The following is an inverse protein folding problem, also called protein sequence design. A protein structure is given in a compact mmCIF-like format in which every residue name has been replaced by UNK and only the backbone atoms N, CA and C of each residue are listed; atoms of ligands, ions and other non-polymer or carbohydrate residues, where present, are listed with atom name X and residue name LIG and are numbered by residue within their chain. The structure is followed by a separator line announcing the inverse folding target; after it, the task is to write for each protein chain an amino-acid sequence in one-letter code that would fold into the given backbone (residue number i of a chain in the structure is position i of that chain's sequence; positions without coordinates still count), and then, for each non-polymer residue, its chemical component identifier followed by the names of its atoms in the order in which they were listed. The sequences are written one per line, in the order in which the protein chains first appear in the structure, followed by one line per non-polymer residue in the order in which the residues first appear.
data_IF_253369002167
#
_entry.id   IF_253369002167
#
_cell.length_a   1.000
_cell.length_b   1.000
_cell.length_c   1.000
_cell.angle_alpha   90.00
_cell.angle_beta   90.00
_cell.angle_gamma   90.00
#
_symmetry.space_group_name_H-M   'P 1'
#
loop_
_entity.id
_entity.type
_entity.pdbx_description
1 polymer ?
#
# COMPACT_ATOMS: atom_id res chain seq x y z
N UNK A 1 21.00 7.77 -2.34
CA UNK A 1 20.20 7.24 -2.05
C UNK A 1 20.06 7.72 -0.22
N UNK A 2 21.20 7.44 0.35
CA UNK A 2 21.30 7.51 2.00
C UNK A 2 20.58 6.74 2.64
N UNK A 3 20.85 6.17 3.79
CA UNK A 3 20.37 5.29 4.61
C UNK A 3 19.84 5.94 6.12
N UNK A 4 19.11 4.96 6.88
CA UNK A 4 18.74 3.89 6.69
C UNK A 4 17.69 3.59 5.38
N UNK A 5 18.35 2.41 5.11
CA UNK A 5 17.35 1.94 3.81
C UNK A 5 16.62 0.59 4.06
N UNK A 6 15.51 0.31 2.70
CA UNK A 6 14.87 -1.20 2.80
C UNK A 6 15.64 -1.73 1.38
N UNK A 7 15.73 -3.18 2.03
CA UNK A 7 15.41 -4.03 0.55
C UNK A 7 14.92 -4.97 0.07
N UNK A 8 13.86 -5.11 -1.03
CA UNK A 8 12.89 -5.83 -1.18
C UNK A 8 13.69 -7.13 -2.27
N UNK A 9 13.48 -8.41 -2.46
CA UNK A 9 13.13 -8.97 -3.29
C UNK A 9 11.92 -8.91 -4.39
N UNK A 10 12.41 -8.49 -5.95
CA UNK A 10 11.31 -8.36 -6.71
C UNK A 10 11.19 -9.70 -7.91
N UNK A 11 9.24 -10.37 -7.34
CA UNK A 11 8.82 -10.87 -8.37
C UNK A 11 7.53 -10.89 -8.53
N UNK A 12 7.32 -11.49 -9.54
CA UNK A 12 6.00 -11.08 -10.32
C UNK A 12 4.81 -12.22 -10.11
N UNK A 13 6.14 -13.31 -9.32
CA UNK A 13 5.43 -14.98 -8.57
C UNK A 13 4.99 -14.62 -7.22
N UNK A 14 5.46 -13.83 -6.38
CA UNK A 14 5.37 -13.20 -5.31
C UNK A 14 5.08 -11.99 -5.10
N UNK A 15 3.35 -11.64 -4.39
CA UNK A 15 2.63 -10.79 -4.53
C UNK A 15 2.90 -10.16 -2.71
N UNK A 16 2.94 -11.41 -1.78
CA UNK A 16 3.46 -11.02 -0.45
C UNK A 16 4.46 -10.94 0.21
N UNK A 17 5.67 -9.77 -0.16
CA UNK A 17 6.67 -9.66 -0.25
C UNK A 17 7.35 -10.34 1.48
N UNK A 18 6.46 -9.03 1.95
CA UNK A 18 6.66 -9.10 3.72
C UNK A 18 6.57 -10.43 3.95
N UNK A 19 5.46 -11.27 4.38
CA UNK A 19 5.04 -12.70 4.84
C UNK A 19 6.00 -13.82 4.45
N UNK A 20 7.18 -13.43 3.36
CA UNK A 20 7.53 -14.45 2.44
C UNK A 20 8.85 -14.21 2.83
N UNK A 21 9.27 -13.39 3.99
CA UNK A 21 10.47 -12.59 4.15
C UNK A 21 11.23 -12.10 3.16
N UNK A 22 10.96 -11.53 2.20
CA UNK A 22 11.77 -10.99 1.06
C UNK A 22 11.47 -9.17 1.23
N UNK A 23 11.79 -9.06 2.48
CA UNK A 23 11.85 -7.42 2.65
C UNK A 23 12.68 -7.22 4.12
N UNK A 24 13.75 -6.63 4.11
CA UNK A 24 14.69 -6.27 4.86
C UNK A 24 14.54 -4.62 5.40
N UNK A 25 14.74 -4.39 6.70
CA UNK A 25 14.50 -3.02 6.95
C UNK A 25 15.27 -2.45 7.79
N UNK A 26 15.11 -1.15 7.42
CA UNK A 26 16.46 -0.65 8.68
C UNK A 26 17.80 -0.78 8.51
N UNK A 27 18.30 -1.28 7.24
CA UNK A 27 19.32 -1.03 6.87
C UNK A 27 20.26 -0.01 7.07
N UNK A 28 20.99 -0.14 8.14
CA UNK A 28 22.30 1.34 8.11
C UNK A 28 23.01 1.89 7.63
N UNK A 29 23.84 0.80 6.53
CA UNK A 29 24.79 1.28 6.08
C UNK A 29 25.05 0.23 5.08
N UNK A 30 26.18 -0.07 4.04
CA UNK A 30 26.77 -1.00 3.15
C UNK A 30 26.96 -2.36 3.48
N UNK A 31 27.43 -2.27 4.41
CA UNK A 31 27.77 -3.67 5.28
C UNK A 31 26.58 -4.53 5.35
N UNK A 32 25.96 -3.89 5.88
CA UNK A 32 24.35 -4.52 6.51
C UNK A 32 23.64 -4.54 5.27
N UNK A 33 23.77 -4.00 4.32
CA UNK A 33 22.95 -4.06 2.94
C UNK A 33 23.81 -5.38 2.29
N UNK A 34 24.99 -5.83 2.12
CA UNK A 34 25.74 -6.34 1.29
C UNK A 34 24.77 -8.04 1.89
N UNK A 35 25.16 -8.28 3.43
CA UNK A 35 24.28 -8.90 4.34
C UNK A 35 23.32 -9.66 4.40
N UNK A 36 22.25 -8.34 4.29
CA UNK A 36 20.66 -8.31 3.83
C UNK A 36 20.44 -9.42 2.64
N UNK A 37 21.26 -8.47 1.54
CA UNK A 37 21.14 -9.03 0.32
C UNK A 37 21.59 -10.49 0.17
N UNK A 38 22.69 -11.03 0.72
CA UNK A 38 23.02 -12.29 0.65
C UNK A 38 21.96 -13.27 1.33
N UNK A 39 21.27 -12.65 2.52
CA UNK A 39 20.13 -13.64 3.35
C UNK A 39 19.06 -13.33 2.24
N UNK A 40 18.71 -12.73 1.44
CA UNK A 40 17.59 -12.23 0.53
C UNK A 40 17.49 -13.84 -0.40
N UNK A 41 18.42 -13.44 -0.84
CA UNK A 41 19.08 -14.34 -2.24
C UNK A 41 18.97 -16.15 -1.59
N UNK A 42 19.30 -16.16 -0.32
CA UNK A 42 19.39 -17.71 0.28
C UNK A 42 18.14 -17.91 0.47
N UNK A 43 17.08 -16.79 0.79
CA UNK A 43 15.95 -17.15 1.23
C UNK A 43 15.22 -17.40 0.00
N UNK A 44 15.18 -16.77 -1.08
CA UNK A 44 14.81 -17.01 -2.22
C UNK A 44 15.01 -18.14 -2.88
N UNK A 45 15.79 -18.61 -2.91
CA UNK A 45 16.42 -20.43 -3.40
C UNK A 45 16.23 -21.00 -2.73
N UNK A 46 15.91 -20.75 -0.74
CA UNK A 46 15.20 -21.88 -0.14
C UNK A 46 14.06 -22.16 -0.40
N UNK A 47 13.12 -20.82 -0.43
CA UNK A 47 11.58 -20.79 -0.17
C UNK A 47 10.90 -20.94 -2.11
N UNK A 48 11.58 -20.34 -2.59
CA UNK A 48 11.41 -20.27 -3.86
C UNK A 48 11.74 -20.59 -5.50
N UNK A 49 12.49 -21.28 -4.95
CA UNK A 49 13.00 -22.02 -6.37
C UNK A 49 12.56 -21.97 -7.51
N UNK A 50 11.92 -21.69 -7.87
CA UNK A 50 11.09 -21.70 -9.12
C UNK A 50 10.43 -19.98 -9.50
N UNK A 51 10.44 -19.39 -8.63
CA UNK A 51 9.87 -18.10 -8.86
C UNK A 51 10.94 -17.27 -10.02
N UNK A 52 10.31 -16.54 -10.94
CA UNK A 52 10.98 -15.55 -11.43
C UNK A 52 11.73 -14.06 -10.40
N UNK A 53 12.87 -14.34 -10.85
CA UNK A 53 13.83 -13.17 -10.67
C UNK A 53 14.26 -11.85 -11.38
N UNK A 54 13.23 -10.76 -10.72
CA UNK A 54 13.43 -9.64 -11.34
C UNK A 54 14.50 -8.42 -10.62
N UNK A 55 14.85 -8.60 -10.02
CA UNK A 55 16.49 -8.27 -9.01
C UNK A 55 15.53 -7.90 -7.76
N UNK A 56 16.42 -7.07 -7.12
CA UNK A 56 16.36 -6.61 -5.31
C UNK A 56 16.09 -4.88 -5.70
N UNK A 57 15.19 -4.50 -4.96
CA UNK A 57 15.04 -2.85 -4.55
C UNK A 57 15.64 -2.19 -3.98
N UNK A 58 16.42 -1.34 -3.84
CA UNK A 58 17.09 -0.80 -2.43
C UNK A 58 15.96 0.65 -2.70
N UNK A 59 15.48 0.82 -1.45
CA UNK A 59 14.66 2.02 -1.08
C UNK A 59 15.05 2.56 0.02
N UNK A 60 14.40 3.83 0.13
CA UNK A 60 14.73 4.98 1.08
C UNK A 60 13.81 4.13 2.38
N UNK A 61 13.89 4.48 3.56
CA UNK A 61 13.01 4.22 4.81
C UNK A 61 12.57 5.70 4.73
N UNK A 62 10.93 5.11 5.07
CA UNK A 62 10.19 6.32 5.54
C UNK A 62 10.67 6.21 7.24
N UNK A 63 10.69 7.26 7.79
CA UNK A 63 11.26 7.54 9.80
C UNK A 63 10.67 8.93 10.13
N UNK A 64 10.68 8.73 10.99
CA UNK A 64 9.55 10.00 11.63
C UNK A 64 8.37 9.74 12.15
N UNK A 65 7.74 10.81 12.90
CA UNK A 65 6.41 10.61 12.76
C UNK A 65 5.28 10.06 11.94
N UNK A 66 5.22 8.79 11.51
CA UNK A 66 4.55 8.49 10.52
C UNK A 66 3.18 7.65 11.02
N UNK A 67 1.84 7.86 10.21
CA UNK A 67 1.06 6.52 10.39
C UNK A 67 0.91 6.04 9.61
N UNK A 68 1.43 4.51 9.48
CA UNK A 68 1.04 3.54 8.41
C UNK A 68 -0.55 3.64 8.51
N UNK A 69 -1.02 3.69 7.18
CA UNK A 69 -2.17 3.36 6.62
C UNK A 69 -2.10 2.47 5.47
N UNK A 70 -3.43 1.74 5.15
CA UNK A 70 -3.45 0.97 3.76
C UNK A 70 -4.88 1.79 2.98
N UNK A 71 -4.64 1.27 1.40
CA UNK A 71 -5.42 2.44 0.50
C UNK A 71 -5.45 1.54 -0.97
N UNK A 72 -6.63 1.44 -0.92
CA UNK A 72 -6.69 0.41 -2.55
C UNK A 72 -7.94 0.91 -2.95
N UNK A 73 -8.16 -0.31 -4.63
CA UNK A 73 -9.12 -0.23 -4.92
C UNK A 73 -9.61 -1.81 -5.25
N UNK A 74 -10.77 -2.47 -4.92
CA UNK A 74 -11.47 -3.55 -5.36
C UNK A 74 -12.68 -3.16 -6.54
N UNK A 75 -12.50 -4.00 -7.29
CA UNK A 75 -13.44 -3.54 -8.10
C UNK A 75 -14.25 -5.21 -8.64
N UNK A 76 -16.14 -4.91 -8.22
CA UNK A 76 -16.63 -5.64 -8.24
C UNK A 76 -17.34 -5.95 -9.35
N UNK A 77 -17.76 -7.02 -10.12
CA UNK A 77 -19.02 -7.13 -10.65
C UNK A 77 -19.98 -6.75 -11.00
N UNK A 78 -20.59 -6.50 -9.64
CA UNK A 78 -22.14 -5.96 -9.70
C UNK A 78 -21.81 -4.53 -9.41
N UNK A 79 -21.58 -4.17 -8.65
CA UNK A 79 -21.39 -3.08 -7.97
C UNK A 79 -20.04 -1.54 -8.41
N UNK A 80 -19.24 -2.31 -9.18
CA UNK A 80 -18.68 -1.45 -9.70
C UNK A 80 -17.25 -1.18 -8.49
N UNK A 81 -16.02 -0.30 -9.03
CA UNK A 81 -14.83 0.03 -8.21
C UNK A 81 -15.40 0.29 -7.09
N UNK A 82 -14.77 0.06 -5.78
CA UNK A 82 -15.05 0.42 -4.34
C UNK A 82 -13.36 1.31 -3.86
N UNK A 83 -13.37 2.09 -3.26
CA UNK A 83 -12.17 2.85 -2.70
C UNK A 83 -12.13 1.89 -1.29
N UNK A 84 -11.05 1.77 -0.92
CA UNK A 84 -11.37 1.31 0.64
C UNK A 84 -9.63 2.14 1.45
N UNK A 85 -9.53 2.47 2.54
CA UNK A 85 -8.97 3.23 3.57
C UNK A 85 -9.33 2.42 4.83
N UNK A 86 -7.89 1.71 5.35
CA UNK A 86 -7.56 1.56 6.75
C UNK A 86 -6.37 2.07 7.64
N UNK A 87 -6.57 1.72 8.63
CA UNK A 87 -5.21 1.63 9.46
C UNK A 87 -4.39 0.96 9.62
N UNK A 88 -3.40 0.90 9.20
CA UNK A 88 -2.14 -0.46 9.14
C UNK A 88 -1.69 -0.96 10.06
N UNK A 89 -1.19 -2.19 10.10
CA UNK A 89 -0.61 -2.64 10.97
C UNK A 89 -1.52 -3.92 11.68
N UNK A 90 -1.35 -3.75 13.28
CA UNK A 90 -2.63 -4.55 13.70
C UNK A 90 -3.89 -4.10 13.78
N UNK A 91 -4.09 -2.68 13.31
CA UNK A 91 -5.02 -2.43 13.06
C UNK A 91 -6.78 -2.81 12.11
N UNK A 92 -5.46 -3.25 11.15
CA UNK A 92 -6.02 -3.99 10.01
C UNK A 92 -6.09 -5.53 10.11
N UNK A 93 -5.38 -5.86 10.89
CA UNK A 93 -5.48 -7.26 11.15
C UNK A 93 -6.36 -7.87 12.38
N UNK A 94 -5.99 -7.40 13.44
CA UNK A 94 -6.84 -7.30 14.60
C UNK A 94 -8.44 -7.25 14.46
N UNK A 95 -8.46 -5.75 14.16
CA UNK A 95 -9.69 -5.00 14.20
C UNK A 95 -10.65 -5.19 13.29
N UNK A 96 -9.65 -5.25 11.94
CA UNK A 96 -10.74 -5.19 10.84
C UNK A 96 -10.83 -3.79 10.46
N UNK A 97 -10.61 -2.58 11.02
CA UNK A 97 -10.77 -1.12 10.85
C UNK A 97 -10.22 -0.82 9.77
N UNK A 98 -11.64 -1.01 8.44
CA UNK A 98 -11.84 -0.34 6.64
C UNK A 98 -12.73 0.27 6.75
N UNK A 99 -12.99 1.34 6.29
CA UNK A 99 -14.10 2.05 5.46
C UNK A 99 -13.67 2.18 4.14
N UNK A 100 -15.07 1.61 2.94
CA UNK A 100 -14.87 1.57 2.30
C UNK A 100 -16.16 2.72 1.09
N UNK A 101 -16.22 3.14 0.26
CA UNK A 101 -16.62 3.63 -0.82
C UNK A 101 -17.14 3.72 -2.11
N UNK A 102 -17.93 3.47 -3.20
CA UNK A 102 -17.87 3.38 -4.20
C UNK A 102 -16.80 4.41 -4.87
N UNK A 103 -16.29 4.03 -6.20
CA UNK A 103 -15.95 5.20 -6.86
C UNK A 103 -16.98 5.84 -8.13
N UNK A 104 -16.79 7.07 -8.54
CA UNK A 104 -15.84 7.96 -8.10
C UNK A 104 -16.38 8.84 -6.58
N UNK A 105 -15.03 9.10 -5.71
CA UNK A 105 -14.96 9.74 -4.62
C UNK A 105 -15.41 11.23 -4.69
N UNK A 106 -16.12 12.09 -4.23
CA UNK A 106 -15.85 13.81 -3.65
C UNK A 106 -15.41 13.80 -2.12
N UNK A 107 -14.22 14.73 -2.07
CA UNK A 107 -13.65 14.98 -0.80
C UNK A 107 -14.26 14.79 0.41
N UNK A 108 -15.05 15.58 0.18
CA UNK A 108 -16.31 15.16 1.78
C UNK A 108 -16.44 13.84 1.80
N UNK A 109 -16.67 12.77 0.88
CA UNK A 109 -16.60 11.11 0.83
C UNK A 109 -15.31 10.74 1.87
N UNK A 110 -14.51 11.02 0.66
CA UNK A 110 -13.24 10.55 1.39
C UNK A 110 -13.00 11.13 2.82
N UNK A 111 -13.34 12.93 3.10
CA UNK A 111 -13.20 12.86 4.35
C UNK A 111 -13.90 11.81 5.24
N UNK A 112 -15.10 11.35 4.85
CA UNK A 112 -16.31 11.01 5.90
C UNK A 112 -15.53 9.02 5.69
N UNK A 113 -15.25 8.71 4.93
CA UNK A 113 -14.60 7.51 4.85
C UNK A 113 -13.22 7.36 6.25
N UNK A 114 -12.37 8.47 6.13
CA UNK A 114 -11.19 8.81 7.25
C UNK A 114 -12.22 8.60 8.79
N UNK A 115 -12.55 9.46 8.76
CA UNK A 115 -13.61 10.19 10.37
C UNK A 115 -14.14 8.62 10.74
N UNK A 116 -14.53 7.35 9.53
CA UNK A 116 -15.68 6.48 9.97
C UNK A 116 -14.48 5.20 10.58
N UNK A 117 -13.48 5.21 10.85
CA UNK A 117 -11.97 4.64 11.08
C UNK A 117 -12.50 4.71 12.90
N UNK A 118 -12.33 3.52 13.15
CA UNK A 118 -12.46 3.56 15.20
C UNK A 118 -11.06 4.50 15.31
N UNK A 119 -9.68 3.86 14.73
CA UNK A 119 -8.92 4.43 15.08
C UNK A 119 -8.17 5.76 14.42
N UNK A 120 -8.93 6.26 13.87
CA UNK A 120 -8.67 8.04 13.00
C UNK A 120 -8.08 8.41 14.19
N UNK A 121 -8.40 8.95 15.25
CA UNK A 121 -7.73 9.52 16.29
C UNK A 121 -6.19 9.79 16.33
N UNK A 122 -5.72 8.37 15.89
CA UNK A 122 -4.10 8.23 15.80
C UNK A 122 -3.68 9.01 14.19
N UNK A 123 -4.44 9.30 13.38
CA UNK A 123 -4.35 10.99 12.71
C UNK A 123 -4.38 11.85 12.67
N UNK A 124 -5.39 12.03 14.19
CA UNK A 124 -5.04 13.82 14.65
C UNK A 124 -3.62 13.58 15.70
N UNK A 125 -2.78 12.94 15.82
CA UNK A 125 -1.82 12.86 16.68
C UNK A 125 -2.60 12.41 17.98
N UNK A 126 -1.43 11.65 18.46
CA UNK A 126 -1.47 11.25 19.96
C UNK A 126 -0.22 10.71 20.50
N UNK A 127 -0.62 11.26 21.87
CA UNK A 127 0.71 10.69 22.88
C UNK A 127 1.83 11.64 22.26
N UNK A 128 1.58 12.88 21.84
CA UNK A 128 2.58 14.05 22.08
C UNK A 128 3.53 13.57 20.30
N UNK A 129 2.64 12.71 19.69
CA UNK A 129 2.98 12.60 18.07
C UNK A 129 2.70 13.85 17.04
N UNK A 130 3.26 14.14 16.16
CA UNK A 130 2.43 15.44 15.36
C UNK A 130 1.30 14.61 14.56
N UNK A 131 0.26 15.80 14.29
CA UNK A 131 -1.22 15.61 13.56
C UNK A 131 -0.21 14.55 12.20
N UNK A 132 -0.91 13.88 11.51
CA UNK A 132 -0.76 13.30 10.05
C UNK A 132 -1.14 14.35 9.17
N UNK A 133 -1.06 14.37 7.98
CA UNK A 133 -1.51 14.97 6.78
C UNK A 133 -2.92 14.22 6.41
N UNK A 134 -3.97 14.62 7.07
CA UNK A 134 -5.09 13.78 6.66
C UNK A 134 -5.68 14.71 5.24
N UNK A 135 -5.01 15.94 5.00
CA UNK A 135 -5.72 16.12 3.57
C UNK A 135 -5.36 15.75 2.46
N UNK A 136 -3.65 15.61 2.95
CA UNK A 136 -2.88 14.68 1.63
C UNK A 136 -3.64 13.02 1.20
N UNK A 137 -4.07 12.39 2.49
CA UNK A 137 -4.77 11.24 2.43
C UNK A 137 -6.45 11.62 1.84
N UNK A 138 -6.96 12.34 2.01
CA UNK A 138 -8.21 12.82 1.65
C UNK A 138 -7.77 12.75 -0.08
N UNK A 139 -7.01 13.55 -0.59
CA UNK A 139 -6.49 14.11 -1.69
C UNK A 139 -6.33 12.55 -2.58
N UNK A 140 -5.49 11.59 -2.04
CA UNK A 140 -5.36 10.48 -2.21
C UNK A 140 -5.96 9.40 -2.64
N UNK A 141 -7.34 9.00 -1.30
CA UNK A 141 -8.28 8.33 -1.95
C UNK A 141 -9.47 9.03 -2.75
N UNK A 142 -9.25 10.51 -3.38
CA UNK A 142 -9.97 11.26 -4.40
C UNK A 142 -9.39 10.59 -5.91
N UNK A 143 -8.30 10.59 -5.85
CA UNK A 143 -7.26 10.10 -7.15
C UNK A 143 -7.44 8.87 -7.49
N UNK A 144 -7.72 8.09 -5.97
CA UNK A 144 -7.45 6.54 -6.85
C UNK A 144 -8.68 6.44 -6.94
N UNK A 145 -10.01 6.85 -6.23
CA UNK A 145 -11.57 6.80 -6.91
C UNK A 145 -11.52 7.34 -8.22
N UNK A 146 -10.85 8.74 -8.68
CA UNK A 146 -10.68 9.16 -10.31
C UNK A 146 -10.12 8.21 -11.10
N UNK A 147 -9.29 7.49 -10.52
CA UNK A 147 -8.22 6.36 -11.61
C UNK A 147 -8.85 5.08 -11.74
N UNK A 148 -9.38 4.44 -10.53
CA UNK A 148 -10.20 3.19 -10.65
C UNK A 148 -11.79 3.48 -11.79
N UNK A 149 -12.76 4.74 -11.99
CA UNK A 149 -13.09 4.77 -12.29
C UNK A 149 -13.28 5.26 -14.04
N UNK A 150 -11.58 6.08 -14.45
CA UNK A 150 -10.80 5.93 -15.55
C UNK A 150 -10.84 4.64 -16.26
N UNK A 151 -10.40 3.86 -15.21
CA UNK A 151 -10.12 2.38 -15.74
C UNK A 151 -11.15 1.49 -15.64
N UNK A 152 -12.00 1.91 -15.35
CA UNK A 152 -13.66 0.63 -14.94
C UNK A 152 -13.15 -0.44 -15.36
N UNK A 153 -13.36 -1.60 -15.97
CA UNK A 153 -13.33 -3.14 -16.03
C UNK A 153 -11.92 -3.79 -16.30
N UNK A 154 -11.24 -2.70 -16.79
CA UNK A 154 -9.48 -2.74 -17.02
C UNK A 154 -8.77 -3.26 -15.37
N UNK A 155 -9.33 -2.36 -14.54
CA UNK A 155 -8.45 -2.26 -12.70
C UNK A 155 -9.31 -3.70 -12.08
N UNK A 156 -8.84 -4.76 -12.07
CA UNK A 156 -9.29 -5.82 -10.65
C UNK A 156 -9.22 -5.34 -9.49
N UNK A 157 -7.49 -4.68 -8.86
CA UNK A 157 -7.83 -4.44 -7.82
C UNK A 157 -6.57 -3.79 -7.74
N UNK A 158 -6.50 -3.04 -6.88
CA UNK A 158 -5.08 -2.03 -6.37
C UNK A 158 -5.09 -2.00 -5.03
N UNK A 159 -3.76 -2.04 -4.43
CA UNK A 159 -3.34 -2.26 -3.16
C UNK A 159 -2.35 -1.32 -2.46
N UNK A 160 -2.54 -0.64 -2.04
CA UNK A 160 -1.24 0.63 -1.14
C UNK A 160 -0.78 0.13 -0.02
N UNK A 161 0.54 -0.70 -0.11
CA UNK A 161 0.31 -0.96 1.39
C UNK A 161 1.74 -1.84 2.24
N UNK A 162 2.29 -0.55 2.60
CA UNK A 162 1.70 -0.12 3.35
C UNK A 162 1.40 1.54 2.92
N UNK A 163 0.78 2.85 2.87
CA UNK A 163 0.76 3.88 2.58
C UNK A 163 0.97 4.75 3.81
N UNK A 164 2.42 5.58 3.90
CA UNK A 164 2.52 6.20 4.92
C UNK A 164 2.29 7.82 4.78
N UNK A 165 1.28 7.84 5.92
CA UNK A 165 1.08 9.45 6.19
C UNK A 165 1.93 9.93 7.05
N UNK A 166 2.81 11.05 6.41
CA UNK A 166 3.68 11.69 7.22
C UNK A 166 2.97 13.15 8.09
N UNK A 167 4.14 13.87 9.06
CA UNK A 167 3.26 15.11 9.91
C UNK A 167 2.55 16.06 8.46
N UNK A 168 1.60 16.78 9.44
CA UNK A 168 0.57 17.53 8.60
C UNK A 168 1.54 18.53 7.41
N UNK A 169 0.91 18.83 6.42
CA UNK A 169 1.89 19.35 5.23
C UNK A 169 2.96 18.98 4.37
N UNK A 170 3.28 17.42 4.79
CA UNK A 170 4.60 16.79 4.26
C UNK A 170 4.30 15.51 3.14
N UNK A 171 2.82 15.33 3.21
CA UNK A 171 2.00 14.50 2.04
C UNK A 171 1.79 12.84 2.91
N UNK A 172 1.93 12.31 1.69
CA UNK A 172 2.05 10.49 1.62
C UNK A 172 3.22 9.73 1.25
N UNK A 173 3.66 9.11 1.56
CA UNK A 173 4.14 7.70 0.67
C UNK A 173 3.62 6.76 0.32
N UNK A 174 3.79 6.18 -0.67
CA UNK A 174 3.05 4.93 -1.01
C UNK A 174 5.00 4.06 -0.58
N UNK A 175 4.83 2.92 -0.05
CA UNK A 175 6.15 2.21 0.01
C UNK A 175 6.00 0.85 -0.56
N UNK A 176 4.49 0.21 -0.64
CA UNK A 176 4.50 -0.41 -1.79
C UNK A 176 3.09 -0.62 -2.79
N UNK A 177 3.23 -1.21 -4.01
CA UNK A 177 1.78 -1.02 -4.58
C UNK A 177 1.51 -2.30 -5.52
N UNK A 178 0.60 -3.17 -5.23
CA UNK A 178 0.37 -4.01 -6.26
C UNK A 178 -0.94 -3.44 -7.07
N UNK A 179 -0.81 -4.05 -8.33
CA UNK A 179 -2.07 -3.72 -9.20
C UNK A 179 -2.31 -4.94 -9.94
N UNK A 180 -3.47 -5.51 -10.12
CA UNK A 180 -4.08 -6.47 -11.24
C UNK A 180 -4.86 -5.62 -12.09
N UNK A 181 -4.56 -5.78 -13.37
CA UNK A 181 -5.31 -5.00 -14.56
C UNK A 181 -5.83 -6.17 -15.92
N UNK A 182 -6.72 -6.12 -16.45
CA UNK A 182 -7.30 -7.15 -17.18
C UNK A 182 -6.15 -6.96 -18.48
N UNK A 183 -5.62 -7.81 -19.17
CA UNK A 183 -5.21 -7.26 -20.50
C UNK A 183 -6.32 -6.46 -21.53
N UNK A 184 -5.57 -5.58 -22.47
CA UNK A 184 -6.21 -4.79 -23.52
C UNK A 184 -6.68 -5.85 -24.44
N UNK A 185 -8.21 -6.03 -24.36
CA UNK A 185 -8.38 -7.25 -25.81
C UNK A 185 -9.90 -7.84 -24.78
N UNK A 186 -9.55 -8.17 -23.56
CA UNK A 186 -10.62 -9.05 -22.67
C UNK A 186 -12.27 -8.03 -22.18
N UNK A 187 -12.99 -7.85 -22.70
CA UNK A 187 -14.01 -7.80 -22.82
C UNK A 187 -14.36 -8.35 -21.47
N UNK A 188 -15.02 -8.39 -20.79
CA UNK A 188 -15.89 -9.22 -19.63
C UNK A 188 -17.30 -10.21 -20.59
N UNK A 189 -16.83 -11.46 -20.82
CA UNK A 189 -18.47 -11.86 -21.23
C UNK A 189 -19.54 -11.14 -20.21
N UNK A 190 -20.48 -10.90 -20.70
CA UNK A 190 -21.72 -10.69 -19.89
C UNK A 190 -22.23 -11.82 -19.85
N UNK A 191 -22.12 -12.76 -18.54
CA UNK A 191 -22.93 -13.63 -18.23
C UNK A 191 -24.58 -13.05 -18.37
N UNK A 192 -25.34 -14.15 -19.29
CA UNK A 192 -26.70 -13.64 -19.38
C UNK A 192 -27.53 -13.66 -18.19
#
# INVERSE_FOLDING_TARGET
IGYPVALKGISPDITHKTETGLVKLNIADAGALRQAWDELERSMNLHHPDARREGMLIQSMVTGDVVETIAGVNCDPAFGSAVVVGLGGIFVELLRDVSLELAPLSPARAKAMINRLQAAKLLQGFRGKQPADIAALEETLVRLGRMAHALGERLVSLDLNPLMVLPEGQGVRIVDIVMQARPSGDSPKHLP
#
